data_IF_429121543423
#
_entry.id   IF_429121543423
#
_cell.length_a   1.000
_cell.length_b   1.000
_cell.length_c   1.000
_cell.angle_alpha   90.00
_cell.angle_beta   90.00
_cell.angle_gamma   90.00
#
_symmetry.space_group_name_H-M   'P 1'
#
loop_
_entity.id
_entity.type
_entity.pdbx_description
1 polymer ?
#
# COMPACT_ATOMS: atom_id res chain seq x y z
N UNK A 1 30.01 -7.06 -0.17
CA UNK A 1 30.14 -7.76 1.28
C UNK A 1 29.07 -7.39 2.23
N UNK A 2 28.05 -7.99 2.02
CA UNK A 2 26.71 -7.82 3.42
C UNK A 2 26.86 -7.13 4.57
N UNK A 3 28.27 -8.04 4.91
CA UNK A 3 28.65 -7.88 6.49
C UNK A 3 29.22 -6.31 6.86
N UNK A 4 29.53 -5.91 5.44
CA UNK A 4 30.29 -4.30 5.54
C UNK A 4 29.25 -3.35 5.59
N UNK A 5 28.24 -3.83 4.91
CA UNK A 5 27.06 -3.22 4.35
C UNK A 5 26.64 -2.43 5.62
N UNK A 6 26.07 -3.80 6.44
CA UNK A 6 25.03 -3.55 8.07
C UNK A 6 26.55 -3.11 8.90
N UNK A 7 27.37 -3.16 8.92
CA UNK A 7 28.72 -2.33 9.69
C UNK A 7 28.90 -0.76 10.07
N UNK A 8 28.58 -0.62 8.51
CA UNK A 8 28.47 0.36 8.03
C UNK A 8 27.47 1.48 8.43
N UNK A 9 25.81 0.81 7.82
CA UNK A 9 24.96 1.27 8.39
C UNK A 9 24.45 1.22 9.95
N UNK A 10 24.71 0.32 10.77
CA UNK A 10 24.87 0.55 12.21
C UNK A 10 26.03 1.65 12.48
N UNK A 11 26.91 1.63 12.38
CA UNK A 11 28.27 3.07 12.79
C UNK A 11 27.05 4.61 12.11
N UNK A 12 26.89 4.71 11.14
CA UNK A 12 25.63 5.80 10.10
C UNK A 12 24.41 6.18 11.03
N UNK A 13 23.71 5.17 11.62
CA UNK A 13 22.39 5.17 11.65
C UNK A 13 22.51 4.46 12.96
N UNK A 14 22.02 5.59 14.09
CA UNK A 14 21.50 4.91 15.37
C UNK A 14 20.11 4.32 15.66
N UNK A 15 19.44 4.41 14.49
CA UNK A 15 17.99 3.51 14.62
C UNK A 15 17.92 2.22 13.96
N UNK A 16 17.54 1.28 14.39
CA UNK A 16 16.89 -0.14 13.85
C UNK A 16 16.77 0.08 12.21
N UNK A 17 17.74 -0.91 11.59
CA UNK A 17 16.87 -1.33 9.76
C UNK A 17 16.34 -2.17 10.05
N UNK A 18 15.51 -2.29 9.06
CA UNK A 18 14.90 -3.65 9.01
C UNK A 18 15.35 -4.31 7.52
N UNK A 19 15.40 -5.64 7.57
CA UNK A 19 16.17 -6.27 6.19
C UNK A 19 14.84 -7.08 5.65
N UNK A 20 14.23 -6.98 4.28
CA UNK A 20 13.23 -7.71 3.88
C UNK A 20 14.07 -8.74 2.84
N UNK A 21 13.62 -9.53 2.68
CA UNK A 21 13.52 -10.62 1.35
C UNK A 21 13.20 -9.94 -0.07
N UNK A 22 14.40 -9.60 -0.74
CA UNK A 22 14.40 -8.91 -2.40
C UNK A 22 13.26 -9.98 -3.29
N UNK A 23 12.02 -9.33 -3.30
CA UNK A 23 10.83 -9.98 -3.82
C UNK A 23 10.59 -9.42 -5.63
N UNK A 24 11.29 -10.54 -6.28
CA UNK A 24 11.58 -10.38 -8.00
C UNK A 24 10.14 -9.57 -8.60
N UNK A 25 9.07 -10.27 -8.15
CA UNK A 25 7.86 -9.41 -8.84
C UNK A 25 7.69 -8.23 -8.91
N UNK A 26 8.75 -7.60 -8.17
CA UNK A 26 8.20 -5.90 -7.86
C UNK A 26 8.61 -4.98 -9.49
N UNK A 27 8.90 -6.13 -10.41
CA UNK A 27 9.44 -5.56 -11.23
C UNK A 27 8.08 -5.38 -12.27
N UNK A 28 7.52 -6.17 -11.67
CA UNK A 28 5.75 -5.99 -12.48
C UNK A 28 5.17 -5.01 -11.77
N UNK A 29 5.02 -4.52 -10.59
CA UNK A 29 4.54 -3.75 -9.94
C UNK A 29 4.37 -3.70 -8.70
N UNK A 30 3.97 -2.91 -7.50
CA UNK A 30 3.66 -2.89 -6.07
C UNK A 30 2.43 -2.55 -6.51
N UNK A 31 1.83 -2.96 -5.53
CA UNK A 31 -0.17 -2.83 -5.64
C UNK A 31 -0.21 -1.72 -4.45
N UNK A 32 -0.76 -0.69 -5.02
CA UNK A 32 -1.40 -0.10 -3.78
C UNK A 32 -2.55 -0.75 -4.05
N UNK A 33 -3.52 -1.12 -2.78
CA UNK A 33 -5.05 -1.05 -2.41
C UNK A 33 -5.10 -0.22 -1.26
N UNK A 34 -6.37 0.35 -1.44
CA UNK A 34 -6.93 1.27 -0.18
C UNK A 34 -8.03 0.53 0.23
N UNK A 35 -8.06 0.68 1.82
CA UNK A 35 -8.69 0.15 2.18
C UNK A 35 -9.47 1.45 3.41
N UNK A 36 -11.40 1.02 3.65
CA UNK A 36 -12.18 2.42 4.31
C UNK A 36 -12.85 0.96 5.10
N UNK A 37 -12.62 1.67 6.41
CA UNK A 37 -13.57 0.58 7.69
C UNK A 37 -12.97 -1.06 7.58
N UNK A 38 -11.57 -1.63 7.04
CA UNK A 38 -11.70 -2.63 6.53
C UNK A 38 -11.47 -3.12 5.46
N UNK A 39 -12.33 -2.53 4.72
CA UNK A 39 -13.08 -3.01 3.20
C UNK A 39 -12.45 -2.50 2.26
N UNK A 40 -11.71 -3.31 1.18
CA UNK A 40 -11.25 -3.04 -0.14
C UNK A 40 -11.82 -1.84 -0.68
N UNK A 41 -11.73 -0.41 -0.93
CA UNK A 41 -12.34 0.60 -1.71
C UNK A 41 -11.65 1.11 -3.27
N UNK A 42 -10.37 0.42 -3.53
CA UNK A 42 -9.59 0.34 -4.57
C UNK A 42 -8.47 -0.02 -4.82
N UNK A 43 -8.05 0.23 -5.88
CA UNK A 43 -6.47 -0.48 -5.92
C UNK A 43 -5.79 -0.18 -7.21
N UNK A 44 -4.66 0.65 -7.43
CA UNK A 44 -3.20 0.79 -8.36
C UNK A 44 -2.13 -0.20 -8.60
N UNK A 45 -2.08 0.12 -9.51
CA UNK A 45 -0.55 -0.75 -9.59
C UNK A 45 0.70 0.00 -9.99
N UNK A 46 1.46 0.34 -8.87
CA UNK A 46 2.74 1.22 -9.30
C UNK A 46 3.92 0.36 -9.57
N UNK A 47 3.97 0.71 -11.27
CA UNK A 47 5.45 0.10 -11.73
C UNK A 47 6.52 0.85 -11.72
N UNK A 48 7.40 0.32 -10.52
CA UNK A 48 9.12 1.14 -11.45
C UNK A 48 9.57 1.61 -12.69
N UNK A 49 10.27 2.41 -12.60
CA UNK A 49 10.53 3.21 -13.87
C UNK A 49 12.10 1.81 -14.14
N UNK A 50 12.20 1.82 -15.53
CA UNK A 50 13.10 0.75 -16.14
C UNK A 50 14.79 1.01 -15.31
N UNK A 51 15.13 -0.17 -15.03
CA UNK A 51 16.23 -0.29 -13.79
C UNK A 51 16.18 0.24 -12.50
N UNK A 52 15.06 0.56 -12.13
CA UNK A 52 14.82 1.06 -10.94
C UNK A 52 13.74 -0.14 -10.32
N UNK A 53 14.12 -0.18 -8.30
CA UNK A 53 13.26 -1.14 -7.91
C UNK A 53 12.05 -0.60 -7.05
N UNK A 54 12.46 0.57 -6.56
CA UNK A 54 11.43 1.30 -6.06
C UNK A 54 10.13 1.69 -7.21
N UNK A 55 9.41 1.86 -6.74
CA UNK A 55 8.24 2.05 -7.50
C UNK A 55 7.28 3.03 -6.94
N UNK A 56 7.52 3.74 -5.96
CA UNK A 56 7.09 5.14 -5.64
C UNK A 56 7.30 5.70 -7.12
N UNK A 57 6.07 6.38 -6.67
CA UNK A 57 5.82 7.66 -7.64
C UNK A 57 6.77 8.99 -7.78
N UNK A 58 6.99 9.16 -7.12
CA UNK A 58 8.05 10.19 -6.31
C UNK A 58 9.30 10.27 -6.98
N UNK A 59 10.13 8.80 -7.14
CA UNK A 59 11.05 8.82 -7.75
C UNK A 59 11.03 7.79 -9.34
N UNK A 60 9.91 8.44 -10.04
CA UNK A 60 9.81 7.95 -11.28
C UNK A 60 8.89 7.27 -11.94
N UNK A 61 8.28 6.16 -10.60
CA UNK A 61 7.36 5.30 -10.64
C UNK A 61 5.84 5.75 -11.55
N UNK A 62 5.36 4.81 -12.30
CA UNK A 62 3.88 5.27 -13.05
C UNK A 62 2.81 4.53 -12.37
N UNK A 63 1.21 4.72 -12.10
CA UNK A 63 0.45 4.31 -11.84
C UNK A 63 -0.07 3.84 -12.58
N UNK A 64 -0.65 2.93 -12.64
CA UNK A 64 -1.94 1.90 -13.74
C UNK A 64 -3.14 1.13 -13.20
N UNK A 65 -4.38 1.18 -14.13
CA UNK A 65 -5.09 0.46 -13.62
C UNK A 65 -5.25 -0.73 -13.21
N UNK A 66 -5.79 -1.52 -12.13
CA UNK A 66 -5.33 -2.93 -11.91
C UNK A 66 -6.68 -3.25 -11.16
N UNK A 67 -6.84 -4.52 -11.45
CA UNK A 67 -8.28 -5.34 -10.52
C UNK A 67 -7.12 -6.24 -9.87
N UNK A 68 -8.20 -6.39 -8.68
CA UNK A 68 -7.37 -6.86 -7.44
C UNK A 68 -7.70 -8.40 -7.55
N UNK A 69 -6.85 -9.35 -6.87
CA UNK A 69 -6.74 -11.17 -7.60
C UNK A 69 -7.91 -11.76 -6.39
N UNK A 70 -7.94 -12.90 -6.62
CA UNK A 70 -8.23 -13.46 -5.31
C UNK A 70 -7.15 -14.02 -4.24
N UNK A 71 -5.79 -13.29 -4.29
CA UNK A 71 -5.09 -13.62 -3.55
C UNK A 71 -4.96 -12.02 -2.47
N UNK A 72 -5.44 -11.07 -3.44
CA UNK A 72 -5.08 -9.51 -2.52
C UNK A 72 -6.36 -9.59 -1.80
N UNK A 73 -7.87 -9.96 -2.38
CA UNK A 73 -8.84 -10.03 -1.35
C UNK A 73 -8.52 -10.95 -0.28
N UNK A 74 -7.78 -12.48 -0.19
CA UNK A 74 -7.66 -12.76 1.26
C UNK A 74 -6.81 -11.80 1.99
N UNK A 75 -5.80 -11.45 1.44
CA UNK A 75 -4.80 -10.62 2.07
C UNK A 75 -5.66 -9.64 2.49
N UNK A 76 -6.73 -8.51 2.32
CA UNK A 76 -8.01 -7.44 2.87
C UNK A 76 -8.48 -8.26 3.96
N UNK A 77 -9.21 -9.33 3.53
CA UNK A 77 -10.08 -10.16 4.06
C UNK A 77 -9.45 -10.30 5.73
N UNK A 78 -8.27 -10.56 6.31
CA UNK A 78 -7.17 -10.72 7.22
C UNK A 78 -7.18 -10.17 7.91
N UNK A 79 -6.66 -8.66 6.85
CA UNK A 79 -5.99 -7.94 7.82
C UNK A 79 -7.28 -6.26 8.34
N UNK A 80 -8.60 -6.50 7.83
CA UNK A 80 -9.60 -5.29 7.02
C UNK A 80 -9.74 -5.59 8.94
N UNK A 81 -10.39 -6.56 9.51
CA UNK A 81 -10.87 -6.60 10.45
C UNK A 81 -10.48 -6.53 11.78
N UNK A 82 -8.64 -6.48 11.34
CA UNK A 82 -7.80 -5.84 12.71
C UNK A 82 -7.66 -4.64 12.64
N UNK A 83 -7.79 -3.74 11.51
CA UNK A 83 -7.25 -2.43 11.25
C UNK A 83 -8.62 -1.88 11.80
N UNK A 84 -9.85 -1.83 11.56
CA UNK A 84 -11.61 -1.89 11.85
C UNK A 84 -11.63 -1.75 13.10
N UNK A 85 -11.44 -2.63 13.84
CA UNK A 85 -11.16 -2.97 15.73
C UNK A 85 -9.92 -1.81 16.18
N UNK A 86 -8.70 -1.39 15.68
CA UNK A 86 -8.08 -0.27 15.84
C UNK A 86 -8.46 1.03 15.52
N UNK A 87 -9.77 0.89 15.06
CA UNK A 87 -9.68 2.47 14.75
C UNK A 87 -9.39 3.12 13.45
N UNK A 88 -8.78 2.25 12.35
CA UNK A 88 -7.54 2.63 11.79
C UNK A 88 -8.25 2.62 10.06
N UNK A 89 -9.45 3.51 10.09
CA UNK A 89 -10.44 3.46 9.46
C UNK A 89 -9.50 3.71 8.42
N UNK A 90 -8.85 4.39 7.91
CA UNK A 90 -8.54 4.97 6.41
C UNK A 90 -6.95 4.36 6.22
N UNK A 91 -6.88 3.53 5.52
CA UNK A 91 -5.59 2.88 5.33
C UNK A 91 -4.73 2.12 3.92
N UNK A 92 -3.73 1.92 3.26
CA UNK A 92 -3.43 2.00 2.72
C UNK A 92 -2.42 0.64 2.49
N UNK A 93 -2.72 -0.60 1.68
CA UNK A 93 -1.29 -1.87 1.79
C UNK A 93 -0.76 -1.67 0.43
N UNK A 94 0.11 -2.38 0.98
CA UNK A 94 1.28 -2.64 -0.99
C UNK A 94 1.26 -4.14 -0.62
N UNK A 95 0.99 -4.70 -1.75
CA UNK A 95 1.11 -5.87 -1.79
C UNK A 95 2.37 -6.00 -3.74
N UNK A 96 3.17 -7.16 -3.46
CA UNK A 96 4.29 -7.29 -4.24
C UNK A 96 3.99 -8.65 -4.79
N UNK A 97 3.58 -9.23 -6.04
CA UNK A 97 3.40 -10.79 -6.22
C UNK A 97 2.18 -11.36 -4.97
N UNK A 98 2.28 -12.50 -4.50
CA UNK A 98 1.57 -12.53 -3.32
C UNK A 98 1.62 -12.48 -1.64
N UNK A 99 2.10 -11.09 -1.82
CA UNK A 99 2.82 -10.97 -0.25
C UNK A 99 2.73 -9.63 -0.08
N UNK A 100 1.73 -9.27 0.87
CA UNK A 100 1.71 -7.94 1.69
C UNK A 100 3.07 -7.48 2.49
N UNK A 101 3.31 -6.34 2.46
CA UNK A 101 4.69 -5.57 2.24
C UNK A 101 4.61 -4.46 3.24
N UNK A 102 3.52 -4.07 3.07
CA UNK A 102 3.47 -2.50 4.27
C UNK A 102 1.92 -2.47 4.15
N UNK A 103 1.42 -1.88 5.53
CA UNK A 103 0.75 -1.23 5.94
C UNK A 103 0.55 0.23 6.22
N UNK A 104 0.12 0.98 5.92
CA UNK A 104 0.27 2.24 5.82
C UNK A 104 -0.81 2.88 5.92
N UNK A 105 -1.44 3.92 7.68
CA UNK A 105 -2.53 4.13 7.99
C UNK A 105 -2.19 5.69 8.60
N UNK A 106 -1.27 6.52 7.93
CA UNK A 106 -1.21 7.73 7.75
C UNK A 106 -1.24 8.50 6.58
N UNK A 107 -2.44 8.94 6.28
CA UNK A 107 -2.44 9.90 4.62
C UNK A 107 -2.14 8.49 3.68
N UNK A 108 -2.68 7.36 3.03
CA UNK A 108 -1.94 6.86 2.28
C UNK A 108 -2.24 7.51 0.78
N UNK A 109 -1.26 7.26 0.14
CA UNK A 109 -1.77 8.06 -1.51
C UNK A 109 -1.95 6.96 -2.59
N UNK A 110 -2.64 7.22 -3.20
CA UNK A 110 -3.18 6.59 -4.55
C UNK A 110 -4.99 6.53 -4.45
N UNK A 111 -5.62 7.59 -4.18
CA UNK A 111 -7.02 7.70 -4.34
C UNK A 111 -6.98 8.41 -5.60
N UNK A 112 -6.59 9.75 -5.90
CA UNK A 112 -6.45 10.46 -6.97
C UNK A 112 -6.67 9.58 -8.40
N UNK A 113 -5.46 8.48 -8.04
CA UNK A 113 -5.16 7.94 -9.57
C UNK A 113 -6.65 6.38 -9.68
N UNK A 114 -6.81 5.89 -8.05
CA UNK A 114 -8.03 4.95 -8.05
C UNK A 114 -8.91 5.92 -9.47
N UNK A 115 -9.83 7.02 -9.03
CA UNK A 115 -10.63 7.71 -9.78
C UNK A 115 -10.28 7.89 -11.24
N UNK A 116 -8.91 8.46 -11.18
CA UNK A 116 -8.78 8.79 -12.72
C UNK A 116 -8.79 7.61 -13.47
N UNK A 117 -8.24 6.70 -13.12
CA UNK A 117 -8.50 5.19 -14.00
C UNK A 117 -9.77 4.45 -13.70
N UNK A 118 -11.27 5.19 -13.69
CA UNK A 118 -12.69 4.48 -13.48
C UNK A 118 -13.01 4.42 -12.11
N UNK A 119 -12.39 4.09 -11.20
CA UNK A 119 -12.70 3.42 -10.12
C UNK A 119 -13.49 4.28 -9.12
N UNK A 120 -13.97 4.02 -8.13
CA UNK A 120 -14.45 4.14 -6.79
C UNK A 120 -13.94 5.91 -6.53
N UNK A 121 -14.81 6.43 -6.50
CA UNK A 121 -14.45 8.15 -5.52
C UNK A 121 -14.32 8.05 -3.67
N UNK A 122 -13.17 7.38 -3.72
CA UNK A 122 -12.79 7.44 -2.52
C UNK A 122 -13.04 7.92 -1.25
N UNK A 123 -12.75 9.77 -1.66
CA UNK A 123 -12.93 10.53 -0.59
C UNK A 123 -14.16 10.62 -0.82
N UNK A 124 -15.43 10.62 -1.56
CA UNK A 124 -17.05 10.49 -1.39
C UNK A 124 -17.21 9.36 -0.28
N UNK A 125 -16.77 8.10 -0.52
CA UNK A 125 -16.57 7.05 -0.05
C UNK A 125 -16.30 7.10 1.89
N UNK A 126 -15.35 7.99 1.64
CA UNK A 126 -14.60 8.49 3.00
C UNK A 126 -15.51 9.31 4.18
N UNK A 127 -15.85 10.30 3.59
CA UNK A 127 -16.99 11.00 3.95
C UNK A 127 -18.21 10.98 4.02
N UNK A 128 -19.02 9.84 3.59
CA UNK A 128 -20.57 9.27 3.30
C UNK A 128 -20.03 8.62 4.85
N UNK A 129 -18.84 7.68 4.97
CA UNK A 129 -18.71 7.09 6.13
C UNK A 129 -18.46 7.77 7.59
N UNK A 130 -17.81 9.00 7.54
CA UNK A 130 -17.46 9.71 8.69
C UNK A 130 -18.76 10.75 8.82
N UNK A 131 -19.53 10.99 8.10
CA UNK A 131 -20.94 11.45 8.56
C UNK A 131 -21.89 10.19 9.06
N UNK A 132 -22.26 9.11 8.87
CA UNK A 132 -22.51 8.09 9.36
C UNK A 132 -22.38 7.95 10.58
N UNK A 133 -20.58 8.05 10.84
CA UNK A 133 -20.56 7.71 12.14
C UNK A 133 -21.26 9.13 13.18
N UNK A 134 -22.03 10.02 12.90
CA UNK A 134 -22.21 11.03 13.50
C UNK A 134 -23.91 10.93 14.06
N UNK A 135 -24.36 10.17 13.49
CA UNK A 135 -25.66 10.19 13.69
C UNK A 135 -26.09 8.67 14.30
N UNK A 136 -25.27 7.66 14.60
CA UNK A 136 -25.24 7.04 15.69
C UNK A 136 -24.44 6.97 17.26
#
# INVERSE_FOLDING_TARGET
>A
NFKALLELFSEAYAEPSIIQKYLPAVTKGDKRIILLDGEAVGAINRVPAPGETRSNMHVGGRAEAVEMTERDQEICDRIGPVLSRQGLVFAGIDVIGDYLTEINVTSPTGVQEVRRFGGADISALFWDWAEGQRDG
#
